data_IF_090853029365
#
_entry.id   IF_090853029365
#
_cell.length_a   1.000
_cell.length_b   1.000
_cell.length_c   1.000
_cell.angle_alpha   90.00
_cell.angle_beta   90.00
_cell.angle_gamma   90.00
#
_symmetry.space_group_name_H-M   'P 1'
#
loop_
_entity.id
_entity.type
_entity.pdbx_description
1 polymer ?
#
# COMPACT_ATOMS: atom_id res chain seq x y z
N UNK A 1 -45.28 -15.10 45.48
CA UNK A 1 -45.57 -14.26 43.62
C UNK A 1 -43.81 -13.56 43.26
N UNK A 2 -42.86 -13.94 44.33
CA UNK A 2 -41.75 -13.84 43.98
C UNK A 2 -40.82 -14.52 42.94
N UNK A 3 -41.65 -15.91 43.01
CA UNK A 3 -40.34 -17.40 42.56
C UNK A 3 -40.67 -16.56 40.97
N UNK A 4 -41.73 -16.48 40.25
CA UNK A 4 -42.13 -16.46 38.50
C UNK A 4 -41.50 -15.36 37.89
N UNK A 5 -40.79 -14.08 38.71
CA UNK A 5 -40.64 -12.81 38.35
C UNK A 5 -38.74 -13.25 38.25
N UNK A 6 -38.20 -13.65 38.51
CA UNK A 6 -36.75 -14.06 39.00
C UNK A 6 -36.66 -14.74 37.59
N UNK A 7 -37.59 -15.75 37.03
CA UNK A 7 -37.82 -17.33 36.11
C UNK A 7 -37.45 -15.80 34.09
N UNK A 8 -38.40 -14.82 34.90
CA UNK A 8 -38.71 -14.25 33.19
C UNK A 8 -37.37 -13.37 33.71
N UNK A 9 -37.14 -12.85 34.27
CA UNK A 9 -35.71 -11.77 34.00
C UNK A 9 -34.42 -12.65 33.28
N UNK A 10 -34.11 -14.10 33.91
CA UNK A 10 -33.15 -15.05 33.53
C UNK A 10 -33.38 -15.23 32.02
N UNK A 11 -34.68 -15.48 31.63
CA UNK A 11 -34.72 -16.09 30.47
C UNK A 11 -34.74 -14.85 29.52
N UNK A 12 -35.10 -13.53 29.58
CA UNK A 12 -34.92 -12.48 29.02
C UNK A 12 -33.49 -12.33 28.91
N UNK A 13 -32.32 -12.43 30.01
CA UNK A 13 -30.92 -11.86 29.99
C UNK A 13 -30.38 -13.09 28.70
N UNK A 14 -31.15 -14.22 29.03
CA UNK A 14 -30.33 -15.46 28.11
C UNK A 14 -30.57 -15.49 26.59
N UNK A 15 -32.01 -15.11 26.34
CA UNK A 15 -32.19 -14.52 24.88
C UNK A 15 -31.62 -13.29 24.48
N UNK A 16 -31.01 -12.56 25.29
CA UNK A 16 -30.25 -11.37 24.97
C UNK A 16 -28.68 -11.48 24.95
N UNK A 17 -28.63 -12.63 25.68
CA UNK A 17 -26.87 -13.05 25.17
C UNK A 17 -26.89 -13.83 24.26
N UNK A 18 -28.30 -14.58 24.16
CA UNK A 18 -28.28 -15.58 23.27
C UNK A 18 -28.07 -14.98 21.68
N UNK A 19 -28.90 -13.81 21.70
CA UNK A 19 -29.27 -12.65 20.80
C UNK A 19 -27.53 -12.05 20.29
N UNK A 20 -26.76 -11.62 21.11
CA UNK A 20 -25.30 -11.06 21.22
C UNK A 20 -24.58 -12.22 21.16
N UNK A 21 -24.88 -13.69 21.49
CA UNK A 21 -23.97 -14.70 20.57
C UNK A 21 -23.91 -15.29 19.35
N UNK A 22 -25.35 -14.73 19.03
CA UNK A 22 -25.60 -15.25 17.77
C UNK A 22 -25.15 -14.23 16.27
N UNK A 23 -24.94 -12.75 16.81
CA UNK A 23 -24.29 -11.72 16.35
C UNK A 23 -23.08 -12.21 15.90
N UNK A 24 -22.30 -13.11 16.67
CA UNK A 24 -20.92 -13.24 16.48
C UNK A 24 -20.56 -14.35 15.53
N UNK A 25 -20.81 -15.09 14.54
CA UNK A 25 -20.30 -15.66 13.51
C UNK A 25 -20.90 -15.55 12.31
N UNK A 26 -21.21 -14.80 11.65
CA UNK A 26 -21.18 -14.66 10.05
C UNK A 26 -19.71 -14.17 9.80
N UNK A 27 -18.59 -15.65 9.35
CA UNK A 27 -17.79 -15.43 9.11
C UNK A 27 -17.86 -15.37 7.66
N UNK A 28 -17.59 -14.24 7.47
CA UNK A 28 -17.15 -13.58 6.35
C UNK A 28 -16.16 -13.97 6.14
N UNK A 29 -15.98 -14.83 4.43
CA UNK A 29 -14.83 -15.64 3.94
C UNK A 29 -13.05 -14.32 4.48
N UNK A 30 -12.38 -15.14 4.72
CA UNK A 30 -11.20 -14.51 4.73
C UNK A 30 -10.74 -14.09 3.59
N UNK A 31 -10.14 -13.09 2.86
CA UNK A 31 -9.48 -12.65 1.38
C UNK A 31 -8.40 -13.93 0.93
N UNK A 32 -8.62 -14.31 -0.14
CA UNK A 32 -7.49 -15.36 -0.92
C UNK A 32 -6.30 -14.23 -1.30
N UNK A 33 -5.16 -14.62 -1.80
CA UNK A 33 -4.03 -14.21 -2.13
C UNK A 33 -4.38 -13.40 -3.49
N UNK A 34 -5.47 -13.23 -4.50
CA UNK A 34 -5.75 -12.89 -5.37
C UNK A 34 -6.47 -11.61 -5.14
N UNK A 35 -6.53 -11.22 -3.71
CA UNK A 35 -6.79 -9.86 -3.22
C UNK A 35 -5.46 -9.14 -3.32
N UNK A 36 -4.45 -9.56 -2.86
CA UNK A 36 -3.27 -8.81 -2.64
C UNK A 36 -2.54 -8.64 -3.86
N UNK A 37 -2.28 -9.91 -5.22
CA UNK A 37 -1.45 -9.94 -6.33
C UNK A 37 -2.41 -10.47 -7.06
N UNK A 38 -1.92 -10.27 -8.75
CA UNK A 38 -2.29 -11.01 -9.66
C UNK A 38 -2.04 -12.22 -9.59
N UNK A 39 -2.81 -13.34 -10.09
CA UNK A 39 -2.20 -14.93 -10.20
C UNK A 39 -1.59 -15.13 -11.24
N UNK A 40 -0.54 -16.06 -11.29
CA UNK A 40 -0.01 -16.99 -12.42
C UNK A 40 1.37 -15.45 -12.53
N UNK A 41 1.29 -14.68 -11.96
CA UNK A 41 2.98 -13.60 -12.05
C UNK A 41 2.77 -12.62 -13.11
N UNK A 42 1.79 -12.30 -13.59
CA UNK A 42 1.39 -11.55 -14.42
C UNK A 42 1.39 -9.76 -14.08
N UNK A 43 2.31 -8.95 -14.83
CA UNK A 43 1.96 -7.29 -14.02
C UNK A 43 0.36 -7.26 -13.75
N UNK A 44 1.05 -6.27 -12.73
CA UNK A 44 -0.23 -5.42 -12.52
C UNK A 44 -0.67 -4.49 -13.14
N UNK A 45 -0.15 -3.63 -14.26
CA UNK A 45 -0.71 -3.21 -15.06
C UNK A 45 -1.57 -4.23 -16.56
N UNK A 46 -0.87 -5.46 -16.67
CA UNK A 46 -1.60 -6.49 -17.26
C UNK A 46 -2.84 -6.68 -16.75
N UNK A 47 -2.95 -7.19 -15.80
CA UNK A 47 -3.72 -7.69 -15.43
C UNK A 47 -5.61 -6.97 -15.12
N UNK A 48 -5.12 -5.44 -14.78
CA UNK A 48 -5.99 -5.03 -14.73
C UNK A 48 -6.69 -4.03 -16.60
N UNK A 49 -5.47 -4.35 -16.86
CA UNK A 49 -6.14 -3.83 -18.65
C UNK A 49 -7.27 -5.46 -19.26
N UNK A 50 -6.78 -6.64 -19.03
CA UNK A 50 -7.39 -7.52 -18.86
C UNK A 50 -8.81 -7.32 -18.00
N UNK A 51 -8.80 -6.91 -16.92
CA UNK A 51 -9.99 -6.67 -16.32
C UNK A 51 -11.05 -5.83 -16.71
N UNK A 52 -10.51 -4.52 -17.18
CA UNK A 52 -11.18 -3.76 -17.60
C UNK A 52 -11.37 -4.10 -19.29
N UNK A 53 -11.06 -4.72 -20.15
CA UNK A 53 -10.89 -5.62 -20.96
C UNK A 53 -12.83 -6.09 -21.29
N UNK A 54 -12.43 -6.92 -20.49
CA UNK A 54 -13.62 -7.92 -19.84
C UNK A 54 -14.98 -7.02 -19.39
N UNK A 55 -14.37 -6.39 -18.64
CA UNK A 55 -15.74 -5.43 -18.67
C UNK A 55 -16.56 -4.40 -19.74
N UNK A 56 -16.14 -4.68 -20.81
CA UNK A 56 -16.19 -3.46 -21.85
C UNK A 56 -15.46 -2.19 -21.42
N UNK A 57 -14.63 -2.04 -20.58
CA UNK A 57 -14.07 -0.70 -20.95
C UNK A 57 -12.71 -0.81 -21.71
N UNK A 58 -12.82 0.84 -22.43
CA UNK A 58 -11.93 0.78 -23.08
C UNK A 58 -10.85 1.57 -22.55
N UNK A 59 -9.60 0.76 -23.20
CA UNK A 59 -8.44 1.70 -22.53
C UNK A 59 -8.26 2.96 -22.77
N UNK A 60 -8.03 4.31 -22.59
CA UNK A 60 -7.75 5.73 -23.00
C UNK A 60 -6.34 5.25 -23.73
N UNK A 61 -6.39 5.75 -25.51
CA UNK A 61 -5.60 4.58 -26.43
C UNK A 61 -5.04 6.70 -26.99
N UNK A 62 -3.81 6.99 -26.14
CA UNK A 62 -3.11 7.86 -26.85
C UNK A 62 -2.80 8.98 -25.83
N UNK A 63 -1.43 9.77 -25.84
CA UNK A 63 -1.38 10.62 -25.00
C UNK A 63 -1.58 12.17 -25.73
N UNK A 64 -2.34 12.78 -25.62
CA UNK A 64 -2.61 14.50 -25.71
C UNK A 64 -3.81 14.67 -26.37
N UNK A 65 -4.61 13.49 -26.27
CA UNK A 65 -6.12 13.62 -26.91
C UNK A 65 -7.04 13.59 -25.70
N UNK A 66 -8.43 14.36 -25.55
CA UNK A 66 -9.14 14.28 -24.63
C UNK A 66 -9.75 13.12 -24.13
N UNK A 67 -10.02 12.34 -23.45
CA UNK A 67 -10.16 10.67 -23.39
C UNK A 67 -12.22 11.24 -23.65
N UNK A 68 -12.43 10.37 -23.95
CA UNK A 68 -14.26 10.19 -24.01
C UNK A 68 -14.49 10.18 -22.79
N UNK A 69 -15.77 11.30 -22.14
CA UNK A 69 -16.19 10.57 -20.83
C UNK A 69 -17.17 9.72 -20.66
N UNK A 70 -17.35 9.21 -21.37
CA UNK A 70 -18.22 7.89 -22.08
C UNK A 70 -17.18 6.60 -21.56
N UNK A 71 -16.27 6.80 -21.59
CA UNK A 71 -15.07 5.53 -21.10
C UNK A 71 -14.82 5.01 -19.53
N UNK A 72 -14.88 6.62 -19.21
CA UNK A 72 -14.97 6.65 -17.89
C UNK A 72 -15.93 6.18 -16.87
N UNK A 73 -15.79 4.88 -15.85
CA UNK A 73 -17.37 4.85 -15.61
C UNK A 73 -17.32 4.18 -13.86
N UNK A 74 -18.03 3.73 -13.12
CA UNK A 74 -18.05 3.29 -12.04
C UNK A 74 -17.25 2.57 -12.00
N UNK A 75 -17.62 1.52 -12.74
CA UNK A 75 -16.47 0.01 -12.58
C UNK A 75 -15.03 0.07 -12.51
N UNK A 76 -14.87 1.08 -13.76
CA UNK A 76 -13.66 1.29 -13.72
C UNK A 76 -12.79 2.02 -12.51
N UNK A 77 -13.90 2.91 -11.97
CA UNK A 77 -13.22 3.06 -10.89
C UNK A 77 -13.15 1.89 -9.12
N UNK A 78 -14.14 1.25 -9.42
CA UNK A 78 -13.56 0.22 -8.41
C UNK A 78 -12.73 -1.12 -8.65
N UNK A 79 -12.14 -0.91 -10.25
CA UNK A 79 -10.78 -1.36 -10.58
C UNK A 79 -9.88 -0.85 -9.94
N UNK A 80 -9.71 0.79 -10.10
CA UNK A 80 -8.66 1.36 -9.84
C UNK A 80 -8.65 1.35 -8.37
N UNK A 81 -9.35 1.26 -7.72
CA UNK A 81 -9.19 1.57 -5.94
C UNK A 81 -8.70 -0.15 -5.54
N UNK A 82 -9.07 -1.48 -6.22
CA UNK A 82 -8.07 -2.84 -6.20
C UNK A 82 -7.19 -2.58 -6.47
N UNK A 83 -6.95 -1.94 -7.70
CA UNK A 83 -5.37 -1.47 -8.39
C UNK A 83 -4.58 -0.84 -6.97
N UNK A 84 -4.62 -0.18 -6.76
CA UNK A 84 -3.96 0.75 -5.33
C UNK A 84 -3.86 0.07 -4.60
N UNK A 85 -4.59 -1.01 -4.27
CA UNK A 85 -4.42 -1.59 -3.13
C UNK A 85 -3.33 -3.36 -3.38
N UNK A 86 -3.35 -3.71 -4.61
CA UNK A 86 -2.62 -4.46 -5.04
C UNK A 86 -1.10 -3.73 -5.43
N UNK A 87 -1.07 -2.35 -5.58
CA UNK A 87 0.12 -1.42 -6.04
C UNK A 87 0.82 -1.31 -4.68
N UNK A 88 -0.07 -1.06 -3.42
CA UNK A 88 0.42 -0.72 -2.23
C UNK A 88 0.96 -1.98 -2.05
N UNK A 89 0.30 -3.13 -1.96
CA UNK A 89 1.14 -4.50 -1.59
C UNK A 89 2.27 -4.61 -2.37
N UNK A 90 2.65 -4.32 -3.46
CA UNK A 90 3.82 -4.70 -4.31
C UNK A 90 4.74 -3.75 -3.55
N UNK A 91 4.65 -2.88 -3.78
CA UNK A 91 5.88 -1.88 -3.06
C UNK A 91 5.97 -1.99 -2.08
N UNK A 92 5.17 -2.56 -0.69
CA UNK A 92 4.87 -2.23 0.60
C UNK A 92 6.44 -3.50 0.64
N UNK A 93 5.98 -4.15 -0.20
CA UNK A 93 7.28 -5.57 -0.36
C UNK A 93 8.35 -5.28 -0.45
N UNK A 94 8.65 -4.19 -1.32
CA UNK A 94 9.93 -3.55 -2.24
C UNK A 94 10.73 -2.57 -0.93
N UNK A 95 10.15 -2.39 -0.22
CA UNK A 95 10.19 -1.24 0.67
C UNK A 95 10.16 0.48 -0.31
N UNK A 96 8.88 0.11 -1.02
CA UNK A 96 8.99 1.29 -2.01
C UNK A 96 7.98 2.29 -1.19
N UNK A 97 7.16 2.57 -0.31
CA UNK A 97 5.82 2.82 -0.03
C UNK A 97 5.94 4.58 0.23
N UNK A 98 7.26 5.58 0.05
CA UNK A 98 7.33 6.71 0.25
C UNK A 98 7.77 7.43 -1.09
N UNK A 99 7.26 9.03 -1.30
CA UNK A 99 7.68 9.62 -2.21
C UNK A 99 9.12 10.05 -2.70
N UNK A 100 9.58 9.90 -0.80
CA UNK A 100 11.01 10.46 -0.53
C UNK A 100 12.12 9.02 -0.67
N UNK A 101 11.56 7.71 -0.73
CA UNK A 101 11.74 6.64 -1.12
C UNK A 101 12.95 6.66 -2.44
N UNK A 102 12.05 6.51 -3.65
CA UNK A 102 12.42 7.36 -4.84
C UNK A 102 13.52 8.10 -4.90
N UNK A 103 13.69 9.31 -3.82
CA UNK A 103 15.22 10.59 -4.27
C UNK A 103 15.73 10.25 -2.62
N UNK A 104 15.70 9.47 -2.47
CA UNK A 104 16.59 9.63 -0.78
C UNK A 104 17.02 7.96 -0.81
N UNK A 105 18.20 7.14 -0.97
CA UNK A 105 18.59 5.52 -0.77
C UNK A 105 18.49 5.13 0.65
N UNK A 106 18.06 3.98 0.93
CA UNK A 106 18.06 3.93 2.75
C UNK A 106 19.16 3.77 2.57
N UNK A 107 19.45 4.51 4.12
CA UNK A 107 20.93 4.62 4.80
C UNK A 107 21.57 3.32 5.04
N UNK A 108 22.97 3.31 4.61
CA UNK A 108 23.92 2.38 4.67
C UNK A 108 24.36 2.40 6.16
N UNK A 109 25.11 1.87 7.08
CA UNK A 109 25.93 1.87 7.87
C UNK A 109 26.97 0.79 7.91
N UNK A 110 28.32 0.74 8.18
CA UNK A 110 29.15 -0.12 8.50
C UNK A 110 28.83 -0.06 10.36
N UNK A 111 29.08 -1.45 10.57
CA UNK A 111 28.67 -1.96 11.81
C UNK A 111 29.49 -2.93 12.59
N UNK A 112 30.04 -2.26 13.72
CA UNK A 112 31.07 -2.98 13.80
C UNK A 112 31.36 -3.74 15.30
N UNK A 113 29.86 -4.33 15.89
CA UNK A 113 29.58 -5.27 16.76
C UNK A 113 28.06 -5.42 16.60
N UNK A 114 28.01 -6.98 16.62
CA UNK A 114 26.72 -7.88 16.33
C UNK A 114 26.48 -8.00 14.97
N UNK A 115 25.21 -8.43 14.44
CA UNK A 115 25.01 -8.27 13.08
C UNK A 115 24.06 -7.41 12.87
N UNK A 116 23.59 -7.40 11.52
CA UNK A 116 22.58 -6.76 10.84
C UNK A 116 21.12 -7.15 11.68
N UNK A 117 20.94 -8.27 11.44
CA UNK A 117 19.73 -9.14 12.17
C UNK A 117 19.03 -8.58 13.73
N UNK A 118 20.14 -8.47 14.69
CA UNK A 118 20.71 -8.38 16.07
C UNK A 118 20.52 -6.63 16.61
N UNK A 119 20.62 -5.94 15.74
CA UNK A 119 20.55 -4.44 15.48
C UNK A 119 19.96 -3.28 15.12
N UNK A 120 18.56 -3.48 16.18
CA UNK A 120 17.39 -2.87 16.10
C UNK A 120 17.90 -1.32 16.96
N UNK A 121 18.59 -0.35 15.96
CA UNK A 121 17.93 1.13 16.49
C UNK A 121 16.87 2.24 16.24
N UNK A 122 15.92 1.65 16.20
CA UNK A 122 14.83 2.19 16.04
C UNK A 122 14.24 1.62 14.42
N UNK A 123 15.20 0.94 14.22
CA UNK A 123 14.52 0.36 12.47
C UNK A 123 15.65 -0.97 12.20
N UNK A 124 14.58 -1.75 11.44
CA UNK A 124 15.69 -2.79 10.99
C UNK A 124 16.58 -2.39 9.90
N UNK A 125 17.70 -3.45 9.72
CA UNK A 125 18.61 -3.42 8.46
C UNK A 125 18.61 -4.69 8.37
N UNK A 126 19.00 -4.83 7.07
CA UNK A 126 19.37 -6.26 6.43
C UNK A 126 21.22 -6.06 5.90
N UNK A 127 21.62 -7.51 5.91
CA UNK A 127 23.31 -7.12 5.49
C UNK A 127 22.90 -6.43 3.89
N UNK A 128 23.85 -6.23 3.44
CA UNK A 128 24.32 -5.66 1.86
C UNK A 128 24.28 -7.04 1.34
N UNK A 129 23.37 -7.19 0.23
CA UNK A 129 24.16 -8.90 -0.36
C UNK A 129 24.94 -8.51 -2.15
N UNK A 130 24.51 -7.09 -2.52
CA UNK A 130 24.58 -6.66 -3.79
C UNK A 130 26.39 -5.95 -3.58
N UNK A 131 26.97 -7.34 -4.75
CA UNK A 131 28.44 -6.75 -4.46
C UNK A 131 28.98 -5.46 -5.26
N UNK A 132 28.46 -4.88 -6.11
CA UNK A 132 28.64 -3.77 -6.28
C UNK A 132 28.52 -2.14 -5.81
N UNK A 133 27.20 -2.61 -4.95
CA UNK A 133 27.33 -1.37 -3.70
C UNK A 133 28.11 -1.82 -2.37
N UNK A 134 28.23 -2.96 -2.34
CA UNK A 134 29.69 -3.57 -1.32
C UNK A 134 31.15 -2.73 -1.62
N UNK A 135 31.07 -2.69 -3.01
CA UNK A 135 32.26 -2.46 -3.47
C UNK A 135 32.59 -0.99 -3.14
N UNK A 136 31.37 -0.04 -3.56
CA UNK A 136 31.60 1.29 -3.87
C UNK A 136 31.50 1.92 -1.99
N UNK A 137 30.83 1.15 -1.49
CA UNK A 137 30.99 1.19 -0.06
C UNK A 137 32.30 0.95 0.39
N UNK A 138 32.71 -0.42 0.40
CA UNK A 138 34.29 -0.49 0.85
C UNK A 138 35.14 0.19 0.57
N UNK A 139 35.30 0.65 -0.48
CA UNK A 139 36.32 1.54 -0.97
C UNK A 139 36.28 3.11 -0.83
N UNK A 140 34.72 3.72 0.05
CA UNK A 140 35.24 4.85 0.74
C UNK A 140 35.49 4.28 2.10
N UNK A 141 35.59 3.27 2.61
CA UNK A 141 36.34 2.81 3.93
C UNK A 141 37.84 2.08 3.80
N UNK A 142 38.54 2.47 2.51
CA UNK A 142 39.81 2.51 2.45
C UNK A 142 40.02 0.87 1.93
N UNK A 143 39.06 -0.32 1.71
CA UNK A 143 39.67 -1.25 1.09
C UNK A 143 40.34 -1.20 -0.33
N UNK A 144 41.35 -1.60 -0.75
CA UNK A 144 42.26 -1.82 -1.89
C UNK A 144 42.04 -3.02 -2.39
N UNK A 145 41.40 -2.93 -3.57
CA UNK A 145 41.10 -3.93 -4.39
C UNK A 145 39.51 -4.55 -4.65
N UNK A 146 39.80 -5.65 -5.65
CA UNK A 146 37.85 -5.87 -5.65
C UNK A 146 37.55 -7.01 -4.56
N UNK A 147 36.47 -7.05 -4.54
CA UNK A 147 35.82 -8.06 -3.39
C UNK A 147 35.93 -9.40 -3.49
N UNK A 148 36.21 -10.17 -2.81
CA UNK A 148 36.18 -11.11 -2.62
C UNK A 148 35.00 -12.16 -1.93
N UNK A 149 34.34 -13.18 -3.71
CA UNK A 149 33.37 -13.58 -2.49
C UNK A 149 33.94 -14.88 -1.89
N UNK A 150 33.33 -14.99 -1.00
CA UNK A 150 33.73 -15.96 0.49
C UNK A 150 32.49 -16.74 0.72
N UNK A 151 32.36 -18.35 1.03
CA UNK A 151 31.66 -18.71 2.23
C UNK A 151 32.33 -19.05 3.36
N UNK A 152 31.66 -18.66 4.04
CA UNK A 152 32.47 -18.89 5.68
C UNK A 152 31.45 -18.58 6.77
N UNK A 153 31.64 -19.87 7.98
CA UNK A 153 30.68 -19.86 9.19
C UNK A 153 31.27 -18.40 10.17
N UNK A 154 32.53 -18.15 9.85
CA UNK A 154 33.05 -17.28 11.07
C UNK A 154 32.99 -15.61 11.04
N UNK A 155 32.24 -15.12 9.33
CA UNK A 155 31.89 -14.02 8.94
C UNK A 155 30.73 -13.69 8.71
N UNK A 156 29.83 -12.35 9.25
CA UNK A 156 28.86 -12.30 8.76
C UNK A 156 28.20 -12.63 7.56
N UNK A 157 27.11 -12.53 7.12
CA UNK A 157 26.45 -12.70 5.76
C UNK A 157 26.57 -11.60 5.01
N UNK A 158 26.51 -11.50 3.94
CA UNK A 158 26.65 -10.20 3.14
C UNK A 158 28.08 -8.98 3.44
N UNK A 159 28.25 -7.99 2.74
CA UNK A 159 29.42 -7.46 2.84
C UNK A 159 30.09 -7.05 4.28
N UNK A 160 31.58 -7.39 3.93
CA UNK A 160 31.90 -7.45 5.29
C UNK A 160 33.17 -6.70 5.06
N UNK A 161 33.98 -6.16 5.93
CA UNK A 161 35.43 -5.56 6.00
C UNK A 161 36.22 -5.64 7.24
N UNK A 162 37.31 -6.61 6.69
CA UNK A 162 38.14 -7.33 8.01
C UNK A 162 39.04 -5.97 7.58
N UNK A 163 39.45 -5.57 8.69
CA UNK A 163 40.50 -4.41 9.12
C UNK A 163 41.61 -4.94 10.16
N UNK A 164 42.94 -5.05 9.33
CA UNK A 164 44.17 -5.66 10.68
C UNK A 164 44.78 -4.63 11.02
N UNK A 165 44.05 -4.35 12.39
CA UNK A 165 44.95 -2.83 13.16
C UNK A 165 46.38 -2.65 13.29
N UNK A 166 47.06 -4.15 13.42
CA UNK A 166 48.47 -3.82 12.84
C UNK A 166 48.90 -3.65 11.80
N UNK A 167 48.54 -3.36 11.01
CA UNK A 167 48.94 -3.02 9.12
C UNK A 167 47.99 -2.03 8.81
N UNK A 168 46.72 -1.56 9.50
CA UNK A 168 45.66 -0.48 8.79
C UNK A 168 45.18 -1.07 7.14
N UNK A 169 45.42 -2.69 7.56
CA UNK A 169 45.36 -3.06 6.00
C UNK A 169 43.43 -3.73 5.86
N UNK A 170 42.65 -2.90 5.09
CA UNK A 170 41.31 -3.25 4.97
C UNK A 170 41.17 -4.07 3.95
N UNK A 171 40.21 -5.24 3.96
CA UNK A 171 39.87 -6.10 2.82
C UNK A 171 38.80 -6.19 3.03
N UNK A 172 38.19 -6.06 1.47
CA UNK A 172 36.90 -6.52 1.72
C UNK A 172 35.99 -7.79 1.32
N UNK A 173 35.32 -8.30 1.69
CA UNK A 173 34.38 -9.40 1.39
C UNK A 173 32.96 -9.60 1.42
N UNK A 174 32.29 -10.83 0.24
CA UNK A 174 31.04 -10.40 0.54
C UNK A 174 30.82 -12.34 0.81
N UNK A 175 30.32 -12.72 1.93
CA UNK A 175 29.94 -13.55 2.41
C UNK A 175 28.83 -14.45 1.70
N UNK A 176 28.40 -14.93 0.99
CA UNK A 176 27.43 -15.45 -0.04
C UNK A 176 26.78 -17.17 1.41
N UNK A 177 26.82 -16.94 2.15
CA UNK A 177 26.31 -17.92 3.21
C UNK A 177 25.81 -16.89 4.11
N UNK A 178 24.46 -17.71 4.63
CA UNK A 178 24.22 -17.25 5.89
C UNK A 178 24.41 -17.40 6.69
N UNK A 179 24.86 -16.91 7.88
CA UNK A 179 25.84 -17.28 9.01
C UNK A 179 25.41 -16.22 10.23
N UNK A 180 25.22 -16.69 11.53
CA UNK A 180 25.09 -16.13 12.38
C UNK A 180 26.27 -15.50 13.15
N UNK A 181 27.48 -15.31 12.29
CA UNK A 181 28.41 -15.04 12.85
C UNK A 181 28.14 -13.31 13.37
N UNK A 182 29.08 -12.74 14.00
CA UNK A 182 28.55 -11.34 14.78
C UNK A 182 29.92 -10.69 14.61
N UNK A 183 29.84 -9.31 13.62
CA UNK A 183 30.83 -8.20 13.51
C UNK A 183 31.39 -8.20 15.28
N UNK A 184 32.56 -7.31 14.85
CA UNK A 184 33.66 -7.48 16.26
C UNK A 184 35.02 -7.70 16.45
N UNK A 185 35.60 -7.76 17.08
CA UNK A 185 36.84 -7.90 17.08
C UNK A 185 37.35 -9.11 17.34
N UNK A 186 38.25 -10.19 16.00
CA UNK A 186 38.55 -11.47 16.53
C UNK A 186 40.24 -11.08 16.58
N UNK A 187 40.40 -12.08 16.91
CA UNK A 187 42.28 -12.30 17.09
C UNK A 187 42.33 -13.91 16.26
N UNK A 188 43.62 -13.56 14.92
CA UNK A 188 44.00 -14.67 14.29
C UNK A 188 45.14 -15.62 15.06
N UNK A 189 45.36 -16.90 14.75
CA UNK A 189 46.34 -17.50 15.33
C UNK A 189 46.71 -17.31 16.48
N UNK A 190 48.50 -17.96 16.54
CA UNK A 190 48.99 -17.76 17.25
C UNK A 190 49.65 -16.31 17.95
N UNK A 191 49.43 -15.98 16.73
CA UNK A 191 50.29 -14.14 16.02
C UNK A 191 49.57 -13.38 16.97
N UNK A 192 48.33 -13.46 17.92
CA UNK A 192 47.14 -12.50 18.37
C UNK A 192 47.17 -11.60 17.46
N UNK A 193 47.29 -11.45 16.45
CA UNK A 193 47.21 -10.32 16.01
C UNK A 193 45.19 -10.21 15.94
N UNK A 194 45.42 -8.26 16.26
CA UNK A 194 43.76 -7.97 16.11
C UNK A 194 43.43 -7.40 14.80
N UNK A 195 42.10 -8.19 14.54
CA UNK A 195 41.27 -8.04 13.83
C UNK A 195 39.94 -7.18 13.98
N UNK A 196 39.35 -6.46 12.89
CA UNK A 196 38.08 -5.47 13.25
C UNK A 196 37.26 -6.07 12.10
N UNK A 197 36.58 -6.90 12.11
CA UNK A 197 35.39 -7.12 11.35
C UNK A 197 33.90 -6.30 11.31
N UNK A 198 34.14 -5.19 10.16
CA UNK A 198 32.82 -4.65 10.00
C UNK A 198 31.60 -4.93 9.01
N UNK A 199 30.68 -5.38 9.40
CA UNK A 199 29.28 -5.56 8.36
C UNK A 199 28.55 -4.55 8.18
N UNK A 200 28.32 -4.20 6.76
CA UNK A 200 27.69 -3.52 5.60
C UNK A 200 26.35 -3.62 5.71
N UNK A 201 25.77 -3.03 6.84
CA UNK A 201 23.76 -3.15 6.99
C UNK A 201 22.83 -2.09 6.11
N UNK A 202 22.23 -2.14 5.40
CA UNK A 202 21.46 -1.36 4.99
C UNK A 202 20.06 -1.24 5.62
N UNK A 203 19.02 -0.26 5.57
CA UNK A 203 17.87 0.10 6.15
C UNK A 203 16.59 -0.47 5.79
N UNK A 204 16.18 -1.57 6.33
CA UNK A 204 15.43 -2.43 5.80
C UNK A 204 13.78 -1.48 5.73
N UNK A 205 13.13 -1.23 4.17
CA UNK A 205 11.97 -0.77 4.74
C UNK A 205 10.78 -1.56 4.24
N UNK A 206 11.12 -2.88 3.64
CA UNK A 206 10.06 -3.70 3.46
C UNK A 206 9.28 -4.13 4.39
N UNK A 207 7.68 -4.31 4.26
CA UNK A 207 7.48 -5.31 4.93
C UNK A 207 6.96 -7.07 4.82
N UNK A 208 6.44 -7.58 5.49
CA UNK A 208 6.23 -9.04 5.54
C UNK A 208 5.10 -9.05 4.85
N UNK A 209 4.60 -10.58 4.15
CA UNK A 209 3.48 -10.32 3.31
C UNK A 209 2.45 -10.02 4.10
N UNK A 210 2.15 -10.35 5.42
CA UNK A 210 1.01 -10.25 5.97
C UNK A 210 1.02 -8.82 6.46
N UNK A 211 1.98 -8.12 6.80
CA UNK A 211 2.28 -6.53 6.95
C UNK A 211 1.43 -6.13 5.90
N UNK A 212 2.20 -5.94 4.48
CA UNK A 212 1.93 -5.57 3.18
C UNK A 212 0.41 -5.84 2.65
N UNK A 213 -0.45 -6.83 3.18
CA UNK A 213 -1.53 -7.28 3.30
C UNK A 213 -2.29 -6.06 4.02
N UNK A 214 -1.99 -6.25 5.05
CA UNK A 214 -2.86 -5.46 6.29
C UNK A 214 -2.73 -4.41 6.81
N UNK A 215 -1.75 -3.64 6.18
CA UNK A 215 -1.59 -1.96 6.04
C UNK A 215 -1.68 -1.43 5.16
N UNK A 216 -2.00 -2.05 4.22
CA UNK A 216 -2.75 -1.01 2.90
C UNK A 216 -3.73 -0.03 3.46
N UNK A 217 -3.86 1.06 2.72
CA UNK A 217 -4.85 1.98 3.52
C UNK A 217 -5.78 2.15 2.44
N UNK A 218 -6.19 1.18 1.39
CA UNK A 218 -6.94 1.21 0.14
C UNK A 218 -8.14 0.42 1.07
N UNK A 219 -7.68 -0.71 1.66
CA UNK A 219 -9.00 -1.64 3.04
C UNK A 219 -9.65 -0.68 3.81
N UNK A 220 -11.33 -1.05 3.79
CA UNK A 220 -11.81 -0.43 4.37
C UNK A 220 -11.75 -0.48 6.08
N UNK A 221 -11.53 0.20 6.66
CA UNK A 221 -11.30 -0.41 8.10
C UNK A 221 -12.95 0.01 8.79
N UNK A 222 -13.04 -1.13 10.00
CA UNK A 222 -14.13 -1.07 10.98
C UNK A 222 -14.77 0.15 11.64
N UNK A 223 -13.53 1.30 11.31
CA UNK A 223 -14.16 2.74 12.41
C UNK A 223 -14.54 3.61 10.96
N UNK A 224 -14.40 3.02 10.07
CA UNK A 224 -15.23 3.96 8.74
C UNK A 224 -16.60 3.01 7.92
N UNK A 225 -16.85 2.00 8.37
CA UNK A 225 -18.03 1.76 8.12
C UNK A 225 -19.13 3.08 8.74
N UNK A 226 -19.96 3.14 7.41
CA UNK A 226 -20.66 4.20 7.35
C UNK A 226 -20.16 6.02 7.16
N UNK A 227 -18.60 5.54 6.83
CA UNK A 227 -18.29 6.24 6.52
C UNK A 227 -17.56 6.75 5.64
N UNK A 228 -17.82 5.33 4.65
CA UNK A 228 -16.92 4.85 3.25
C UNK A 228 -16.50 6.02 2.23
N UNK A 229 -16.95 7.22 2.46
CA UNK A 229 -16.42 8.56 1.40
C UNK A 229 -15.10 9.06 2.14
N UNK A 230 -14.49 8.56 3.65
CA UNK A 230 -13.48 9.47 4.04
C UNK A 230 -12.45 8.51 3.40
N UNK A 231 -12.50 6.92 3.28
CA UNK A 231 -11.63 6.40 2.84
C UNK A 231 -10.39 6.29 1.81
N UNK A 232 -9.38 6.23 2.01
CA UNK A 232 -8.09 6.19 1.34
C UNK A 232 -8.28 5.84 -0.08
N UNK A 233 -8.99 4.23 -0.13
CA UNK A 233 -9.41 3.81 -1.19
C UNK A 233 -10.12 4.83 -2.47
N UNK A 234 -11.03 6.04 -1.96
CA UNK A 234 -11.32 7.18 -2.56
C UNK A 234 -10.79 8.10 -3.39
N UNK A 235 -9.39 7.89 -3.13
CA UNK A 235 -7.75 8.88 -3.10
C UNK A 235 -8.41 8.86 -4.68
N UNK A 236 -8.39 10.37 -5.49
CA UNK A 236 -8.30 10.31 -6.86
C UNK A 236 -6.95 10.94 -7.14
N UNK A 237 -6.23 11.22 -6.11
CA UNK A 237 -4.73 11.66 -5.87
C UNK A 237 -3.86 10.62 -6.47
N UNK A 238 -4.15 9.29 -6.17
CA UNK A 238 -3.59 8.33 -5.93
C UNK A 238 -3.88 7.49 -7.15
N UNK A 239 -5.27 7.61 -7.85
CA UNK A 239 -5.69 7.05 -9.15
C UNK A 239 -4.91 8.20 -10.24
N UNK A 240 -4.84 9.14 -10.23
CA UNK A 240 -4.24 9.78 -11.00
C UNK A 240 -2.41 9.83 -10.96
N UNK A 241 -1.81 9.11 -9.42
CA UNK A 241 -0.78 8.97 -9.25
C UNK A 241 0.00 7.39 -10.65
N UNK A 242 -0.80 6.71 -10.27
CA UNK A 242 -0.89 5.48 -10.78
C UNK A 242 -0.91 5.83 -12.58
N UNK A 243 -1.69 6.80 -12.97
CA UNK A 243 -1.81 7.08 -14.46
C UNK A 243 -0.09 7.48 -14.78
N UNK A 244 0.10 8.74 -13.97
CA UNK A 244 1.50 9.16 -14.07
C UNK A 244 3.02 9.02 -14.34
N UNK A 245 2.70 6.97 -13.33
CA UNK A 245 3.84 6.10 -13.51
C UNK A 245 3.97 5.09 -14.53
N UNK A 246 2.73 5.29 -15.51
CA UNK A 246 2.56 4.49 -16.15
C UNK A 246 2.04 2.63 -15.78
N UNK A 247 1.28 3.00 -14.33
CA UNK A 247 0.88 1.68 -13.56
C UNK A 247 -0.34 1.27 -14.30
N UNK A 248 -0.84 2.18 -14.88
CA UNK A 248 -2.35 2.07 -15.07
C UNK A 248 -2.78 2.73 -16.88
N UNK A 249 -3.98 2.01 -17.52
CA UNK A 249 -4.57 2.60 -18.73
C UNK A 249 -6.17 2.74 -18.37
N UNK A 250 -6.50 3.34 -17.16
CA UNK A 250 -7.71 3.70 -16.90
C UNK A 250 -8.37 4.91 -17.15
N UNK A 251 -9.35 4.94 -18.28
CA UNK A 251 -9.75 6.23 -18.50
C UNK A 251 -9.96 7.27 -17.07
N UNK A 252 -10.42 6.99 -16.11
CA UNK A 252 -10.96 7.81 -15.30
C UNK A 252 -9.56 8.63 -14.69
N UNK A 253 -8.42 7.25 -14.32
CA UNK A 253 -6.86 7.79 -13.93
C UNK A 253 -6.59 8.82 -14.60
N UNK A 254 -6.93 8.30 -16.41
CA UNK A 254 -5.88 9.80 -17.52
C UNK A 254 -6.90 10.85 -17.08
N UNK A 255 -8.56 10.88 -16.70
CA UNK A 255 -8.59 12.31 -17.09
C UNK A 255 -8.46 13.03 -15.59
N UNK A 256 -8.18 12.40 -14.56
CA UNK A 256 -7.67 13.17 -13.27
C UNK A 256 -6.24 13.83 -13.57
N UNK A 257 -5.59 13.01 -14.32
CA UNK A 257 -4.31 13.77 -14.84
C UNK A 257 -4.03 15.10 -15.72
N UNK A 258 -5.41 15.44 -16.21
CA UNK A 258 -5.46 16.14 -17.10
C UNK A 258 -5.15 18.06 -16.39
N UNK A 259 -4.00 18.78 -17.15
CA UNK A 259 -3.33 19.44 -16.35
C UNK A 259 -3.77 20.76 -17.00
N UNK A 260 -4.00 21.40 -15.80
CA UNK A 260 -4.27 23.25 -16.22
C UNK A 260 -3.42 23.74 -17.19
N UNK A 261 -4.05 25.03 -18.08
CA UNK A 261 -2.79 25.58 -18.46
C UNK A 261 -3.08 26.92 -18.17
N UNK A 262 -1.76 27.00 -17.58
CA UNK A 262 -1.33 28.20 -17.04
C UNK A 262 -1.96 29.23 -17.54
N UNK A 263 -1.88 29.61 -18.91
CA UNK A 263 -2.44 30.94 -19.92
C UNK A 263 -3.93 31.33 -19.59
N UNK A 264 -4.46 30.36 -19.09
CA UNK A 264 -6.07 30.52 -18.55
C UNK A 264 -6.01 30.48 -16.49
N UNK A 265 -6.42 32.14 -16.37
CA UNK A 265 -6.71 31.75 -14.62
C UNK A 265 -7.83 31.42 -14.31
N UNK A 266 -9.01 31.17 -15.41
CA UNK A 266 -10.15 29.93 -14.82
C UNK A 266 -10.84 29.68 -16.25
N UNK A 267 -11.93 28.20 -16.24
CA UNK A 267 -12.49 27.74 -17.25
C UNK A 267 -13.30 28.89 -17.94
N UNK A 268 -14.11 29.92 -16.91
CA UNK A 268 -14.39 31.09 -17.47
C UNK A 268 -13.68 32.33 -18.34
N UNK A 269 -12.52 32.59 -17.64
CA UNK A 269 -11.88 33.63 -18.38
C UNK A 269 -11.28 32.86 -20.24
N UNK A 270 -11.03 31.54 -19.75
CA UNK A 270 -10.64 30.61 -21.10
C UNK A 270 -11.84 30.91 -22.11
N UNK A 271 -13.12 30.65 -21.52
CA UNK A 271 -14.65 30.22 -22.39
C UNK A 271 -14.67 32.31 -23.28
N UNK A 272 -13.92 33.03 -22.57
CA UNK A 272 -13.94 34.22 -22.70
C UNK A 272 -12.92 34.64 -23.96
N UNK A 273 -11.68 34.21 -23.84
CA UNK A 273 -10.98 34.51 -24.91
C UNK A 273 -10.92 33.61 -26.23
N UNK A 274 -12.07 32.38 -25.75
CA UNK A 274 -12.44 31.58 -26.75
C UNK A 274 -13.82 32.56 -27.93
N UNK A 275 -14.50 33.08 -27.15
CA UNK A 275 -15.55 34.00 -27.90
C UNK A 275 -14.58 35.08 -28.38
N UNK A 276 -14.02 35.16 -27.75
CA UNK A 276 -13.14 36.85 -28.52
C UNK A 276 -12.33 36.22 -29.68
N UNK A 277 -11.80 35.31 -29.94
CA UNK A 277 -11.07 34.65 -31.17
C UNK A 277 -11.98 34.27 -32.17
N UNK A 278 -13.48 33.95 -31.35
CA UNK A 278 -14.90 33.80 -33.05
C UNK A 278 -15.16 35.18 -33.94
N UNK A 279 -15.05 35.87 -32.52
CA UNK A 279 -15.85 37.39 -33.16
C UNK A 279 -14.90 38.06 -34.06
N UNK A 280 -13.68 37.71 -33.82
CA UNK A 280 -12.57 38.63 -34.56
C UNK A 280 -12.38 38.01 -36.48
N UNK A 281 -13.06 36.44 -36.25
CA UNK A 281 -13.06 36.51 -37.65
C UNK A 281 -12.13 35.04 -38.62
N UNK A 282 -12.46 34.06 -39.09
CA UNK A 282 -11.72 33.43 -40.35
C UNK A 282 -11.42 32.52 -39.51
N UNK A 283 -10.76 31.31 -40.28
CA UNK A 283 -10.68 29.86 -39.80
C UNK A 283 -9.79 29.36 -38.70
N UNK A 284 -8.21 30.18 -38.68
CA UNK A 284 -7.18 30.31 -37.73
C UNK A 284 -8.03 30.81 -36.58
N UNK A 285 -8.75 31.28 -36.73
CA UNK A 285 -9.35 31.87 -35.05
C UNK A 285 -10.48 30.86 -33.96
N UNK A 286 -11.42 30.61 -35.40
CA UNK A 286 -12.11 29.56 -35.22
C UNK A 286 -11.73 28.13 -35.00
N UNK A 287 -10.42 28.13 -35.26
CA UNK A 287 -9.53 26.81 -35.02
C UNK A 287 -9.27 26.83 -33.21
N UNK A 288 -8.70 28.28 -33.21
CA UNK A 288 -8.25 28.40 -32.19
C UNK A 288 -9.14 28.35 -30.95
N UNK A 289 -10.46 29.22 -31.25
CA UNK A 289 -11.60 28.86 -30.19
C UNK A 289 -12.03 27.08 -30.20
N UNK A 290 -11.85 27.07 -30.54
CA UNK A 290 -12.08 25.38 -30.71
C UNK A 290 -11.44 24.25 -29.97
N UNK A 291 -10.27 24.64 -29.74
CA UNK A 291 -8.96 24.48 -28.85
C UNK A 291 -9.69 24.58 -27.19
N UNK A 292 -9.73 25.66 -27.40
CA UNK A 292 -10.15 26.26 -26.15
C UNK A 292 -11.02 25.79 -25.61
N UNK A 293 -12.25 25.38 -26.09
CA UNK A 293 -13.64 25.17 -25.41
C UNK A 293 -13.21 23.62 -25.30
N UNK A 294 -12.12 22.49 -26.21
CA UNK A 294 -11.81 21.01 -26.09
C UNK A 294 -10.96 21.01 -24.41
N UNK A 295 -10.26 22.58 -24.33
CA UNK A 295 -9.61 22.13 -22.87
C UNK A 295 -10.67 22.87 -21.55
N UNK A 296 -11.23 23.66 -21.92
CA UNK A 296 -12.48 23.46 -20.85
C UNK A 296 -12.93 22.50 -20.28
N UNK A 297 -13.65 21.63 -21.35
CA UNK A 297 -14.44 20.38 -22.00
C UNK A 297 -13.60 19.54 -20.68
N UNK A 298 -12.02 19.11 -21.08
CA UNK A 298 -11.19 18.67 -20.21
C UNK A 298 -11.29 19.28 -18.94
N UNK A 299 -11.02 20.02 -18.49
CA UNK A 299 -10.86 20.44 -16.96
C UNK A 299 -12.45 19.75 -16.66
N UNK A 300 -13.47 20.52 -17.27
CA UNK A 300 -14.87 20.55 -16.59
C UNK A 300 -14.86 18.73 -16.65
N UNK A 301 -14.17 18.02 -17.65
CA UNK A 301 -14.32 16.15 -17.04
C UNK A 301 -13.85 15.78 -15.70
N UNK A 302 -12.97 16.27 -15.78
CA UNK A 302 -11.82 16.39 -14.15
C UNK A 302 -12.61 16.46 -13.14
N UNK A 303 -13.17 17.93 -13.15
CA UNK A 303 -13.64 18.67 -11.46
C UNK A 303 -15.14 17.67 -11.13
N UNK A 304 -16.24 17.41 -12.15
CA UNK A 304 -16.99 16.60 -12.30
C UNK A 304 -16.66 14.90 -11.98
N UNK A 305 -15.28 14.70 -12.12
CA UNK A 305 -15.25 13.27 -11.99
C UNK A 305 -14.58 13.08 -10.70
N UNK A 306 -13.75 13.87 -10.28
CA UNK A 306 -13.03 14.05 -8.78
C UNK A 306 -14.24 14.41 -7.43
N UNK A 307 -15.28 15.19 -7.98
CA UNK A 307 -16.56 15.15 -7.11
C UNK A 307 -17.42 14.08 -7.29
N UNK A 308 -17.25 13.54 -8.32
CA UNK A 308 -18.31 12.26 -8.78
C UNK A 308 -17.69 10.74 -7.49
N UNK A 309 -16.55 10.74 -7.92
CA UNK A 309 -15.71 9.49 -7.53
C UNK A 309 -15.49 9.69 -5.62
N UNK A 310 -15.78 10.97 -4.83
CA UNK A 310 -15.61 11.09 -3.82
C UNK A 310 -16.60 11.21 -3.28
N UNK A 311 -17.59 11.92 -3.85
CA UNK A 311 -19.09 12.13 -3.14
C UNK A 311 -20.03 10.97 -3.56
N UNK A 312 -19.87 10.54 -4.86
CA UNK A 312 -20.82 9.31 -4.83
C UNK A 312 -20.41 8.06 -5.68
N UNK A 313 -19.26 7.74 -6.42
CA UNK A 313 -19.09 6.34 -6.44
C UNK A 313 -18.50 5.77 -6.37
N UNK A 314 -17.08 6.14 -5.34
CA UNK A 314 -16.38 5.19 -4.05
C UNK A 314 -17.28 5.15 -2.90
N UNK A 315 -18.22 5.98 -2.23
CA UNK A 315 -18.74 5.56 -1.23
C UNK A 315 -20.06 4.31 -1.52
N UNK A 316 -20.78 4.87 -2.64
CA UNK A 316 -21.80 3.52 -3.26
C UNK A 316 -21.09 2.67 -3.62
N UNK A 317 -19.69 2.13 -4.07
CA UNK A 317 -19.46 0.86 -3.99
C UNK A 317 -19.14 0.23 -2.73
N UNK A 318 -18.74 0.61 -1.99
CA UNK A 318 -18.48 0.15 -0.52
C UNK A 318 -19.78 -0.30 -0.17
N UNK A 319 -20.61 0.54 -0.73
CA UNK A 319 -22.07 0.13 0.12
C UNK A 319 -22.77 -0.99 -0.63
N UNK A 320 -22.38 -0.88 -2.01
CA UNK A 320 -22.87 -2.14 -2.97
C UNK A 320 -22.37 -3.47 -2.82
N UNK A 321 -20.98 -3.29 -2.25
CA UNK A 321 -19.70 -4.64 -1.98
C UNK A 321 -20.25 -5.54 -0.70
N UNK A 322 -20.61 -3.94 0.28
CA UNK A 322 -20.87 -4.47 1.81
C UNK A 322 -22.26 -5.15 2.04
N UNK A 323 -23.27 -4.80 0.94
CA UNK A 323 -24.70 -5.15 0.64
C UNK A 323 -24.50 -6.72 0.13
N UNK A 324 -23.44 -6.75 -1.30
CA UNK A 324 -23.78 -8.46 -1.60
C UNK A 324 -22.96 -8.95 -1.30
N UNK A 325 -23.45 -10.30 -0.87
CA UNK A 325 -22.72 -11.54 -0.28
C UNK A 325 -21.32 -11.72 -1.18
N UNK A 326 -20.27 -12.58 -0.89
CA UNK A 326 -19.46 -13.01 -1.50
C UNK A 326 -18.62 -11.84 -2.01
N UNK A 327 -18.99 -10.50 -1.97
CA UNK A 327 -18.11 -9.12 -3.18
C UNK A 327 -17.50 -8.44 -2.11
N UNK A 328 -16.90 -8.66 -1.09
CA UNK A 328 -16.27 -8.21 -0.08
C UNK A 328 -15.09 -9.39 0.74
N UNK A 329 -14.36 -9.55 1.38
CA UNK A 329 -13.73 -10.29 2.31
C UNK A 329 -12.78 -9.74 3.55
N UNK A 330 -12.51 -10.55 4.78
CA UNK A 330 -12.14 -9.90 5.68
C UNK A 330 -10.21 -10.19 5.46
N UNK A 331 -10.04 -9.24 5.71
CA UNK A 331 -8.47 -9.29 6.06
C UNK A 331 -7.67 -8.96 7.45
N UNK A 332 -7.52 -10.09 7.74
CA UNK A 332 -6.70 -9.94 9.19
C UNK A 332 -5.52 -9.54 9.41
N UNK A 333 -4.79 -9.53 10.41
CA UNK A 333 -3.46 -8.63 10.19
C UNK A 333 -2.13 -9.94 9.73
N UNK A 334 -2.88 -11.66 10.03
CA UNK A 334 -2.44 -12.23 9.48
C UNK A 334 -3.28 -12.82 8.58
N UNK A 335 -3.07 -13.24 6.99
CA UNK A 335 -3.78 -13.76 6.37
C UNK A 335 -3.39 -15.71 6.52
N UNK A 336 -4.38 -16.47 6.21
CA UNK A 336 -3.84 -18.13 5.81
C UNK A 336 -3.31 -18.36 4.88
N UNK A 337 -3.13 -17.33 4.10
CA UNK A 337 -1.88 -17.72 2.97
C UNK A 337 -0.67 -17.21 2.73
N UNK A 338 -0.85 -16.20 3.58
CA UNK A 338 0.97 -15.53 3.92
C UNK A 338 2.23 -16.91 4.73
N UNK A 339 3.40 -16.58 4.47
CA UNK A 339 3.93 -17.17 4.61
C UNK A 339 4.02 -16.87 6.46
N UNK A 340 3.61 -15.87 7.51
CA UNK A 340 3.21 -16.29 8.82
C UNK A 340 2.20 -17.13 8.93
N UNK A 341 0.86 -16.69 8.22
CA UNK A 341 -0.10 -17.90 8.12
C UNK A 341 -0.18 -18.79 8.25
N UNK A 342 0.80 -19.53 7.25
CA UNK A 342 0.98 -20.86 7.36
C UNK A 342 1.86 -21.48 8.48
N UNK A 343 2.92 -20.87 9.02
CA UNK A 343 3.51 -20.99 10.25
C UNK A 343 2.92 -20.27 11.30
N UNK A 344 1.57 -19.99 11.18
CA UNK A 344 0.54 -19.96 12.36
C UNK A 344 -0.55 -20.99 12.88
N UNK A 345 -0.43 -21.60 11.67
CA UNK A 345 -1.83 -22.52 11.04
C UNK A 345 -1.38 -24.35 12.44
N UNK A 346 -1.96 -24.99 11.97
CA UNK A 346 -3.30 -25.22 13.38
C UNK A 346 -3.16 -25.28 14.64
N UNK A 347 -2.16 -24.22 15.44
CA UNK A 347 -2.15 -23.65 16.46
C UNK A 347 -2.75 -22.87 17.57
N UNK A 348 -3.75 -22.38 16.06
CA UNK A 348 -4.85 -21.82 16.88
C UNK A 348 -6.01 -22.37 17.33
N UNK A 349 -6.35 -23.57 16.61
CA UNK A 349 -7.80 -24.69 16.89
C UNK A 349 -7.93 -24.88 18.11
N UNK A 350 -6.56 -25.26 18.96
CA UNK A 350 -6.52 -25.88 20.32
C UNK A 350 -5.99 -25.45 21.20
N UNK A 351 -5.99 -23.64 21.28
CA UNK A 351 -5.46 -22.68 22.39
C UNK A 351 -5.99 -22.61 23.51
N UNK A 352 -7.44 -22.97 22.93
CA UNK A 352 -8.33 -23.50 24.53
C UNK A 352 -8.55 -23.98 25.41
N UNK A 353 -7.90 -25.35 25.38
CA UNK A 353 -7.69 -26.04 26.13
C UNK A 353 -6.10 -26.62 25.86
N UNK A 354 -4.83 -26.10 27.91
CA UNK A 354 -4.65 -27.20 28.45
C UNK A 354 -3.74 -25.83 28.76
N UNK A 355 -3.68 -25.95 30.19
CA UNK A 355 -3.28 -25.61 31.17
C UNK A 355 -2.42 -26.51 31.46
N UNK A 356 -1.16 -26.16 31.82
CA UNK A 356 0.30 -26.43 32.46
C UNK A 356 1.05 -27.70 31.50
N UNK A 357 2.71 -26.92 31.57
CA UNK A 357 4.15 -27.94 31.65
C UNK A 357 4.06 -28.63 30.47
N UNK A 358 4.97 -27.56 29.54
CA UNK A 358 6.04 -28.40 29.49
C UNK A 358 6.64 -27.28 28.35
N UNK A 359 8.10 -26.25 28.38
CA UNK A 359 8.71 -25.74 27.83
C UNK A 359 9.39 -26.17 26.49
N UNK A 360 8.49 -26.24 25.19
CA UNK A 360 9.06 -26.66 24.11
C UNK A 360 9.67 -25.55 23.09
N UNK A 361 10.97 -26.02 22.32
CA UNK A 361 11.03 -24.94 21.74
C UNK A 361 10.55 -24.18 20.60
N UNK A 362 9.35 -24.84 20.10
CA UNK A 362 8.49 -24.46 19.06
C UNK A 362 7.44 -23.37 19.90
N UNK A 363 7.71 -22.91 20.99
CA UNK A 363 7.02 -21.99 21.77
C UNK A 363 7.92 -20.72 21.21
N UNK A 364 8.90 -20.66 21.61
CA UNK A 364 10.22 -19.75 21.54
C UNK A 364 10.24 -19.07 20.17
N UNK A 365 10.12 -20.21 19.10
CA UNK A 365 9.88 -19.61 17.84
C UNK A 365 8.48 -18.88 17.61
N UNK A 366 7.38 -19.35 17.92
CA UNK A 366 5.94 -18.89 17.73
C UNK A 366 5.95 -16.94 18.84
N UNK A 367 6.88 -17.00 19.87
CA UNK A 367 7.32 -15.88 20.51
C UNK A 367 8.15 -15.21 19.95
N UNK A 368 9.02 -15.11 19.21
CA UNK A 368 9.73 -14.53 18.05
C UNK A 368 8.72 -14.19 16.88
N UNK A 369 8.17 -14.70 16.18
CA UNK A 369 6.97 -14.70 15.21
C UNK A 369 6.43 -13.50 15.58
N UNK A 370 5.72 -13.48 16.97
CA UNK A 370 4.75 -12.46 17.63
C UNK A 370 5.60 -11.32 17.77
N UNK A 371 7.05 -11.18 18.52
CA UNK A 371 7.86 -10.19 18.42
C UNK A 371 8.18 -9.82 17.30
N UNK A 372 8.63 -9.95 16.36
CA UNK A 372 8.49 -9.02 14.63
C UNK A 372 7.28 -8.94 13.92
N UNK A 373 5.85 -9.67 14.44
CA UNK A 373 5.16 -8.99 13.73
C UNK A 373 4.54 -7.67 14.96
N UNK A 374 5.07 -7.97 16.21
CA UNK A 374 4.88 -6.27 16.63
C UNK A 374 5.52 -5.54 16.10
N UNK A 375 6.97 -5.84 16.32
CA UNK A 375 7.87 -4.42 15.77
C UNK A 375 7.09 -4.25 14.52
N UNK A 376 7.32 -5.16 13.52
CA UNK A 376 6.50 -4.52 12.27
C UNK A 376 5.66 -3.50 12.40
N UNK A 377 4.70 -4.00 13.24
CA UNK A 377 3.10 -3.04 13.87
C UNK A 377 3.88 -1.80 14.46
N UNK A 378 5.18 -1.75 14.79
CA UNK A 378 5.50 -0.27 15.61
C UNK A 378 6.35 0.81 14.42
N UNK A 379 6.63 -0.11 13.29
CA UNK A 379 6.98 0.42 12.20
C UNK A 379 6.00 1.19 11.45
N UNK A 380 5.01 0.42 10.89
CA UNK A 380 3.77 0.64 10.81
C UNK A 380 2.98 1.68 11.18
N UNK A 381 3.44 1.90 12.45
CA UNK A 381 2.55 3.02 14.05
C UNK A 381 3.48 4.68 12.50
N UNK A 382 4.03 5.11 12.36
CA UNK A 382 4.47 5.90 11.18
C UNK A 382 3.98 6.21 10.26
N UNK A 383 3.61 5.08 9.29
CA UNK A 383 2.32 4.81 8.28
C UNK A 383 0.68 4.85 9.26
N UNK A 384 0.86 4.98 10.34
CA UNK A 384 -0.89 4.96 10.88
C UNK A 384 -0.71 6.32 11.61
N UNK A 385 -2.52 6.90 11.03
CA UNK A 385 -2.90 7.86 11.63
C UNK A 385 -3.19 7.68 13.43
N UNK A 386 -2.95 8.53 14.23
CA UNK A 386 -3.05 8.44 15.67
C UNK A 386 -4.57 8.62 15.56
N UNK A 387 -4.82 7.43 16.29
CA UNK A 387 -6.09 7.23 17.06
C UNK A 387 -7.62 6.51 16.88
N UNK A 388 -7.62 5.98 16.00
CA UNK A 388 -8.45 4.78 15.89
C UNK A 388 -8.93 3.97 16.94
N UNK A 389 -10.15 4.52 17.82
CA UNK A 389 -10.64 3.36 18.53
C UNK A 389 -11.01 2.14 17.91
N UNK A 390 -10.32 1.06 18.85
CA UNK A 390 -11.12 -0.33 18.26
C UNK A 390 -12.19 -0.64 18.59
N UNK A 391 -13.24 -0.22 17.92
CA UNK A 391 -14.78 -0.46 17.72
C UNK A 391 -14.93 -1.49 16.47
N UNK A 392 -14.81 -2.65 16.51
CA UNK A 392 -15.17 -3.41 15.65
C UNK A 392 -14.50 -5.40 15.99
N UNK A 393 -14.99 -5.94 14.91
CA UNK A 393 -14.40 -7.36 14.96
C UNK A 393 -13.19 -6.94 14.88
N UNK A 394 -12.40 -7.89 15.85
CA UNK A 394 -11.03 -8.48 16.10
C UNK A 394 -10.53 -9.40 15.96
N UNK A 395 -8.83 -9.59 14.89
CA UNK A 395 -8.55 -11.11 14.90
C UNK A 395 -8.03 -11.69 16.23
N UNK A 396 -7.27 -12.93 15.90
CA UNK A 396 -6.54 -13.79 17.30
C UNK A 396 -5.59 -12.95 17.45
N UNK A 397 -5.01 -11.77 16.83
CA UNK A 397 -3.62 -10.91 17.49
C UNK A 397 -4.41 -9.28 18.09
N UNK A 398 -5.63 -9.70 18.53
CA UNK A 398 -6.59 -8.23 18.64
C UNK A 398 -6.47 -7.13 17.45
N UNK A 399 -5.83 -6.84 16.72
CA UNK A 399 -6.17 -6.40 15.75
C UNK A 399 -7.47 -5.93 15.13
N UNK A 400 -7.72 -5.21 14.78
CA UNK A 400 -8.89 -4.74 13.52
C UNK A 400 -9.03 -5.38 12.45
N UNK A 401 -9.92 -5.98 12.57
CA UNK A 401 -10.17 -6.86 10.66
C UNK A 401 -10.41 -5.95 9.91
N UNK A 402 -9.68 -5.54 8.68
CA UNK A 402 -10.50 -4.84 7.62
C UNK A 402 -11.23 -5.77 6.77
N UNK A 403 -11.69 -4.88 5.88
CA UNK A 403 -12.62 -5.12 4.85
C UNK A 403 -12.01 -5.07 3.63
N UNK A 404 -11.83 -6.10 2.29
CA UNK A 404 -10.76 -5.76 1.19
C UNK A 404 -11.91 -6.01 0.25
N UNK A 405 -11.89 -4.91 -0.64
CA UNK A 405 -12.48 -5.41 -2.15
C UNK A 405 -12.18 -6.31 -2.76
N UNK A 406 -13.05 -7.79 -3.23
CA UNK A 406 -11.99 -9.09 -4.21
C UNK A 406 -12.57 -8.56 -5.78
N UNK A 407 -12.78 -10.06 -6.22
CA UNK A 407 -12.87 -10.31 -7.31
C UNK A 407 -14.32 -9.89 -7.97
N UNK A 408 -15.58 -9.93 -7.26
CA UNK A 408 -17.19 -9.58 -7.26
C UNK A 408 -17.52 -8.58 -6.68
N UNK A 409 -16.39 -7.35 -6.07
CA UNK A 409 -16.83 -6.29 -5.55
C UNK A 409 -17.35 -5.65 -7.16
N UNK A 410 -17.00 -5.14 -7.93
CA UNK A 410 -16.92 -4.72 -8.94
C UNK A 410 -18.23 -5.08 -10.10
N UNK A 411 -18.96 -6.39 -9.50
CA UNK A 411 -20.14 -6.71 -10.26
C UNK A 411 -20.81 -6.06 -9.18
N UNK A 412 -21.01 -5.88 -8.01
CA UNK A 412 -22.24 -5.93 -7.18
C UNK A 412 -23.42 -4.29 -7.22
N UNK A 413 -22.79 -3.90 -8.68
CA UNK A 413 -23.65 -2.24 -8.72
C UNK A 413 -24.10 -2.21 -10.26
N UNK A 414 -25.09 -1.36 -10.49
CA UNK A 414 -25.21 -0.78 -11.72
C UNK A 414 -24.01 0.04 -12.47
N UNK A 415 -23.34 -0.46 -14.01
CA UNK A 415 -22.50 0.94 -13.97
C UNK A 415 -23.12 2.24 -14.30
N UNK A 416 -22.22 3.10 -14.15
CA UNK A 416 -22.86 4.48 -14.70
C UNK A 416 -21.34 5.05 -14.98
N UNK A 417 -21.59 6.04 -16.24
CA UNK A 417 -20.53 6.62 -17.14
C UNK A 417 -20.31 7.66 -16.35
N UNK A 418 -19.07 8.58 -17.34
CA UNK A 418 -18.99 9.83 -16.20
C UNK A 418 -19.56 11.33 -17.51
N UNK A 419 -19.93 10.53 -18.72
CA UNK A 419 -20.84 11.04 -19.43
C UNK A 419 -22.30 11.61 -19.01
N UNK A 420 -22.83 10.32 -18.43
CA UNK A 420 -24.29 10.48 -17.69
C UNK A 420 -23.86 11.74 -16.59
N UNK A 421 -23.24 12.06 -16.06
CA UNK A 421 -23.21 12.81 -15.01
C UNK A 421 -22.64 14.21 -15.01
N UNK A 422 -21.71 14.12 -16.55
CA UNK A 422 -22.11 15.42 -17.04
C UNK A 422 -23.47 15.77 -17.84
N UNK A 423 -24.54 15.05 -17.63
CA UNK A 423 -25.26 15.59 -18.70
C UNK A 423 -26.21 16.62 -17.44
N UNK A 424 -26.22 16.58 -16.44
CA UNK A 424 -26.87 17.76 -14.94
C UNK A 424 -25.56 18.51 -14.34
N UNK A 425 -24.65 18.44 -14.92
CA UNK A 425 -23.63 19.50 -14.21
C UNK A 425 -23.23 20.49 -14.87
N UNK A 426 -22.77 21.66 -14.35
CA UNK A 426 -22.51 23.19 -14.69
C UNK A 426 -21.28 22.73 -16.32
N UNK A 427 -22.02 23.48 -16.97
CA UNK A 427 -21.17 23.35 -18.13
C UNK A 427 -19.32 24.46 -18.02
N UNK A 428 -19.50 25.30 -16.89
CA UNK A 428 -18.44 25.97 -16.50
C UNK A 428 -17.93 25.11 -15.17
N UNK A 429 -16.64 24.48 -15.20
CA UNK A 429 -16.24 23.68 -14.07
C UNK A 429 -16.75 24.73 -12.80
N UNK A 430 -16.98 24.72 -11.52
CA UNK A 430 -16.18 25.43 -10.20
C UNK A 430 -14.83 26.34 -10.42
N UNK A 431 -15.15 27.44 -10.21
CA UNK A 431 -13.40 28.32 -10.02
C UNK A 431 -12.83 28.17 -8.66
N UNK A 432 -12.24 26.86 -8.14
CA UNK A 432 -12.23 26.68 -6.75
C UNK A 432 -11.32 27.98 -6.45
N UNK A 433 -10.82 28.39 -7.28
CA UNK A 433 -9.25 29.44 -7.48
C UNK A 433 -9.83 30.86 -7.52
N UNK A 434 -11.11 31.01 -7.60
CA UNK A 434 -11.44 32.55 -7.71
C UNK A 434 -11.54 33.18 -6.95
N UNK A 435 -11.39 33.14 -5.61
CA UNK A 435 -11.44 33.35 -4.25
C UNK A 435 -9.84 33.12 -3.51
N UNK A 436 -9.07 32.51 -4.26
CA UNK A 436 -7.94 31.67 -3.46
C UNK A 436 -6.76 32.95 -3.72
N UNK A 437 -6.77 33.77 -2.51
CA UNK A 437 -5.76 34.59 -2.18
C UNK A 437 -4.08 33.30 -1.91
N UNK A 438 -3.25 33.90 -3.13
CA UNK A 438 -2.20 33.34 -3.21
C UNK A 438 -1.25 34.19 -2.47
N UNK A 439 -0.96 34.65 -1.17
CA UNK A 439 -0.09 35.57 -0.60
C UNK A 439 1.51 35.50 -1.49
N UNK A 440 1.81 36.86 -1.77
CA UNK A 440 2.97 37.09 -2.29
C UNK A 440 3.92 36.82 -1.18
N UNK A 441 4.29 35.85 -0.69
CA UNK A 441 5.46 35.50 0.63
C UNK A 441 6.60 35.33 -0.33
#
# INVERSE_FOLDING_TARGET
MGRVAIAVLLSSIRASAAARAHAQAEMTQECSAEVAMPPGGESLPEWFAAKRAAAGIVPATSTGEMVDSATCTKKDVCLLMRQLDMDFYERAREGMLTDSDYNTPPTMGWHAAGNCNTMSRGYRVVPVEDAKECKREARKKGAKGDIKEIKSDSLPTGCVIVETRSTGKVVAYMNLLESQAVAGSQYEGKSRTPKRIMQLCVMDRSLSESAAAYYSPYKLKPSMEGREGHSTSCSFGMMGFLSRMGKTDSPCAKIITTKTDSRFHSAAHALQIAAQLEARGGAKFAAGAAKIRKYVEAVRQKFVLLDTIANHWCPDIWVAAKATEGATCDAPRVMSWTAEGLKLGPRQTSAKKVQSSSSSPLLDGLDELLAELGAEDVLAQDLMESGDSNEGRSDSSGKPIKIALNDASCDAFEDETLAQRLEGAPETPPDFFQEAFVSED
#
